data_IF_310859821479
#
_entry.id   IF_310859821479
#
_cell.length_a   1.000
_cell.length_b   1.000
_cell.length_c   1.000
_cell.angle_alpha   90.00
_cell.angle_beta   90.00
_cell.angle_gamma   90.00
#
_symmetry.space_group_name_H-M   'P 1'
#
loop_
_entity.id
_entity.type
_entity.pdbx_description
1 polymer ?
#
# COMPACT_ATOMS: atom_id res chain seq x y z
N UNK A 1 -19.25 -14.86 -4.39
CA UNK A 1 -19.47 -16.37 -4.04
C UNK A 1 -19.17 -16.25 -2.51
N UNK A 2 -20.57 -16.98 -1.67
CA UNK A 2 -20.34 -17.19 -0.37
C UNK A 2 -20.07 -18.94 -0.18
N UNK A 3 -19.11 -18.60 0.86
CA UNK A 3 -18.76 -20.05 1.46
C UNK A 3 -18.60 -19.72 2.87
N UNK A 4 -19.43 -20.98 3.15
CA UNK A 4 -19.63 -20.95 4.67
C UNK A 4 -20.24 -19.24 5.44
N UNK A 5 -19.86 -18.30 6.50
CA UNK A 5 -19.84 -17.58 6.45
C UNK A 5 -19.54 -16.43 5.89
N UNK A 6 -18.35 -16.89 5.08
CA UNK A 6 -17.43 -15.46 4.40
C UNK A 6 -17.97 -15.28 3.18
N UNK A 7 -17.97 -14.24 2.64
CA UNK A 7 -18.45 -13.36 0.89
C UNK A 7 -17.28 -13.28 0.66
N UNK A 8 -17.02 -13.86 -0.72
CA UNK A 8 -15.82 -14.05 -1.17
C UNK A 8 -15.67 -13.19 -2.73
N UNK A 9 -15.31 -12.08 -3.08
CA UNK A 9 -15.05 -10.80 -4.42
C UNK A 9 -13.86 -11.27 -5.15
N UNK A 10 -14.06 -11.87 -6.35
CA UNK A 10 -13.06 -12.38 -7.37
C UNK A 10 -12.71 -10.92 -7.92
N UNK A 11 -11.35 -10.24 -7.64
CA UNK A 11 -10.82 -9.25 -8.72
C UNK A 11 -9.62 -9.39 -9.37
N UNK A 12 -9.95 -9.17 -10.62
CA UNK A 12 -9.67 -8.92 -11.45
C UNK A 12 -8.54 -7.79 -11.76
N UNK A 13 -7.04 -8.72 -11.85
CA UNK A 13 -5.77 -7.78 -11.62
C UNK A 13 -5.32 -7.61 -13.26
N UNK A 14 -4.53 -6.80 -13.62
CA UNK A 14 -3.73 -6.84 -14.75
C UNK A 14 -2.94 -7.75 -14.86
N UNK A 15 -2.12 -8.28 -15.95
CA UNK A 15 -0.94 -9.53 -15.99
C UNK A 15 0.33 -8.86 -14.96
N UNK A 16 0.52 -7.67 -15.55
CA UNK A 16 1.75 -7.31 -14.50
C UNK A 16 1.53 -6.49 -13.39
N UNK A 17 0.98 -6.63 -12.77
CA UNK A 17 0.57 -6.31 -11.64
C UNK A 17 0.79 -7.85 -10.78
N UNK A 18 0.78 -8.77 -11.45
CA UNK A 18 1.13 -10.62 -10.67
C UNK A 18 2.81 -10.49 -10.45
N UNK A 19 3.26 -10.15 -9.25
CA UNK A 19 4.67 -10.17 -9.17
C UNK A 19 4.72 -9.70 -7.52
N UNK A 20 5.55 -10.59 -7.30
CA UNK A 20 6.42 -9.67 -5.62
C UNK A 20 5.43 -10.89 -4.95
N UNK A 21 5.44 -12.41 -4.72
CA UNK A 21 4.96 -13.35 -4.44
C UNK A 21 6.55 -14.30 -3.97
N UNK A 22 5.87 -14.81 -2.59
CA UNK A 22 6.78 -15.91 -1.55
C UNK A 22 6.01 -17.12 -1.74
N UNK A 23 6.63 -18.60 -1.33
CA UNK A 23 5.68 -19.89 -1.23
C UNK A 23 6.10 -19.79 0.19
N UNK A 24 4.84 -20.09 0.94
CA UNK A 24 5.08 -20.63 2.18
C UNK A 24 4.32 -22.10 2.11
N UNK A 25 4.69 -22.55 3.30
CA UNK A 25 4.09 -23.72 3.77
C UNK A 25 2.79 -23.68 4.71
N UNK A 26 1.70 -23.32 4.93
CA UNK A 26 0.64 -23.28 5.53
C UNK A 26 0.25 -24.78 5.65
N UNK A 27 -0.29 -25.45 6.43
CA UNK A 27 -0.52 -26.28 6.97
C UNK A 27 -0.33 -27.61 6.23
N UNK A 28 1.02 -27.82 6.05
CA UNK A 28 1.62 -28.76 4.89
C UNK A 28 1.03 -28.72 3.62
N UNK A 29 0.43 -27.56 3.33
CA UNK A 29 0.20 -26.84 1.57
C UNK A 29 1.05 -25.92 1.55
N UNK A 30 1.69 -26.08 0.34
CA UNK A 30 2.27 -25.25 -0.48
C UNK A 30 1.39 -23.88 -0.70
N UNK A 31 1.47 -22.81 -0.46
CA UNK A 31 0.68 -21.83 -0.90
C UNK A 31 1.40 -20.47 -1.42
N UNK A 32 0.94 -19.84 -2.37
CA UNK A 32 1.25 -18.29 -3.01
C UNK A 32 1.14 -17.16 -2.26
N UNK A 33 1.46 -16.55 -1.31
CA UNK A 33 1.37 -15.39 -0.62
C UNK A 33 2.13 -13.72 -1.42
N UNK A 34 1.03 -12.97 -1.48
CA UNK A 34 1.89 -11.81 -1.45
C UNK A 34 3.30 -11.50 -0.76
N UNK A 35 4.02 -10.64 -1.09
CA UNK A 35 5.43 -10.64 0.07
C UNK A 35 4.78 -9.20 0.27
N UNK A 36 5.20 -8.50 1.99
CA UNK A 36 4.38 -7.58 2.38
C UNK A 36 4.38 -6.14 1.88
N UNK A 37 5.65 -5.98 0.95
CA UNK A 37 5.68 -4.96 0.02
C UNK A 37 4.57 -5.13 -0.82
N UNK A 38 4.33 -5.89 -1.22
CA UNK A 38 3.54 -6.31 -2.45
C UNK A 38 2.10 -6.09 -2.13
N UNK A 39 1.97 -6.68 -0.70
CA UNK A 39 0.60 -6.88 -0.15
C UNK A 39 -0.17 -4.97 -0.01
N UNK A 40 0.85 -4.47 0.57
CA UNK A 40 1.19 -3.05 1.40
C UNK A 40 0.45 -2.18 -0.04
N UNK A 41 0.81 -2.28 -1.27
CA UNK A 41 0.33 -1.74 -2.67
C UNK A 41 -0.43 -2.73 -3.19
N UNK A 42 -1.03 -3.78 -2.99
CA UNK A 42 -2.02 -4.26 -3.51
C UNK A 42 -3.70 -3.18 -2.73
N UNK A 43 -3.17 -3.20 -1.40
CA UNK A 43 -4.31 -2.74 -0.63
C UNK A 43 -4.72 -1.53 -0.92
N UNK A 44 -3.20 -0.38 -1.39
CA UNK A 44 -3.35 0.82 -1.84
C UNK A 44 -3.91 1.45 -3.13
N UNK A 45 -3.37 0.05 -3.99
CA UNK A 45 -3.97 0.24 -5.44
C UNK A 45 -5.75 -0.20 -5.38
N UNK A 46 -6.11 -1.13 -4.47
CA UNK A 46 -7.16 -1.13 -4.00
C UNK A 46 -7.69 -0.94 -2.72
N UNK A 47 -7.83 -0.37 -2.48
CA UNK A 47 -8.82 0.87 -0.86
C UNK A 47 -9.54 0.39 -0.43
N UNK A 48 -10.67 -0.35 -1.87
CA UNK A 48 -11.89 -0.40 -1.49
C UNK A 48 -11.97 -2.00 -1.00
N UNK A 49 -10.73 -2.82 -0.80
CA UNK A 49 -10.56 -3.86 -0.37
C UNK A 49 -9.33 -4.31 0.60
N UNK A 50 -8.68 -3.45 0.81
CA UNK A 50 -7.56 -3.32 1.92
C UNK A 50 -8.15 -2.58 3.07
N UNK A 51 -8.69 -2.67 3.48
CA UNK A 51 -9.15 -1.52 4.64
C UNK A 51 -9.04 0.15 4.37
N UNK A 52 -8.98 0.21 3.67
CA UNK A 52 -8.45 1.68 3.19
C UNK A 52 -7.69 2.30 3.99
N UNK A 53 -7.14 3.76 3.20
CA UNK A 53 -6.31 4.35 3.43
C UNK A 53 -5.70 4.42 4.79
N UNK A 54 -6.06 4.20 5.86
CA UNK A 54 -6.13 4.21 6.92
C UNK A 54 -5.01 2.73 7.27
N UNK A 55 -5.33 1.74 7.16
CA UNK A 55 -4.44 0.24 7.25
C UNK A 55 -3.41 0.24 6.40
N UNK A 56 -3.56 0.97 5.26
CA UNK A 56 -2.09 1.47 4.47
C UNK A 56 -1.34 2.36 5.50
N UNK A 57 -1.78 3.48 5.76
CA UNK A 57 -0.99 4.31 6.76
C UNK A 57 -0.69 4.09 8.24
N UNK A 58 -1.23 2.88 8.43
CA UNK A 58 -0.44 1.76 9.73
C UNK A 58 0.82 0.98 9.34
N UNK A 59 -0.02 0.95 8.09
CA UNK A 59 1.57 -0.69 7.92
C UNK A 59 2.89 0.22 7.32
N UNK A 60 2.62 1.35 6.59
CA UNK A 60 3.76 2.13 6.54
C UNK A 60 4.10 2.47 8.23
N UNK A 61 3.11 3.16 9.12
CA UNK A 61 3.68 3.92 10.18
C UNK A 61 4.11 2.98 11.13
N UNK A 62 4.17 2.05 10.91
CA UNK A 62 4.87 0.48 11.71
C UNK A 62 5.63 -0.38 11.17
N UNK A 63 6.24 -0.14 10.08
CA UNK A 63 7.23 -0.80 9.00
C UNK A 63 8.27 -0.91 9.94
N UNK A 64 8.92 -0.13 10.78
CA UNK A 64 10.15 0.10 11.42
C UNK A 64 10.25 -0.94 12.93
N UNK A 65 9.05 -0.98 13.29
CA UNK A 65 8.73 -1.59 14.29
C UNK A 65 7.89 -3.53 14.24
N UNK A 66 7.46 -3.61 12.96
CA UNK A 66 6.92 -4.70 12.97
C UNK A 66 7.83 -5.72 11.69
N UNK A 67 7.39 -7.22 12.07
CA UNK A 67 8.55 -7.91 11.68
C UNK A 67 7.45 -8.39 10.93
N UNK A 68 7.15 -9.76 10.24
CA UNK A 68 6.75 -10.81 9.27
C UNK A 68 7.24 -12.13 8.96
N UNK A 69 7.23 -13.11 9.17
CA UNK A 69 8.10 -14.61 8.51
C UNK A 69 7.96 -14.53 6.83
N UNK A 70 8.85 -14.81 6.94
CA UNK A 70 9.33 -15.33 5.14
C UNK A 70 9.58 -16.13 5.33
N UNK A 71 9.53 -16.81 3.95
CA UNK A 71 9.61 -18.31 3.60
C UNK A 71 10.72 -18.95 3.58
N UNK A 72 11.90 -17.85 4.12
CA UNK A 72 12.91 -18.70 4.95
C UNK A 72 12.83 -18.91 6.35
N UNK A 73 11.96 -18.78 6.90
CA UNK A 73 11.77 -18.70 8.35
C UNK A 73 12.87 -17.37 9.14
N UNK A 74 12.90 -16.70 8.38
CA UNK A 74 13.26 -15.17 9.06
C UNK A 74 12.23 -14.27 9.21
N UNK A 75 12.09 -13.72 10.29
CA UNK A 75 11.67 -12.42 10.55
C UNK A 75 12.42 -10.90 9.71
N UNK A 76 11.43 -10.51 9.09
CA UNK A 76 11.70 -9.24 8.41
C UNK A 76 11.11 -7.81 8.26
N UNK A 77 11.21 -7.13 8.33
CA UNK A 77 10.29 -5.48 8.35
C UNK A 77 9.95 -5.52 6.80
N UNK A 78 9.23 -4.57 6.59
CA UNK A 78 9.06 -3.96 5.54
C UNK A 78 9.86 -3.19 4.88
N UNK A 79 10.80 -3.74 3.43
CA UNK A 79 11.68 -3.38 2.91
C UNK A 79 11.17 -2.00 1.54
N UNK A 80 11.75 -0.66 2.00
CA UNK A 80 11.27 0.36 1.47
C UNK A 80 12.18 0.94 0.23
N UNK A 81 12.81 0.30 -0.07
CA UNK A 81 13.17 0.01 -1.17
C UNK A 81 12.51 -0.85 -2.36
N UNK A 82 12.37 -1.72 -1.84
CA UNK A 82 11.80 -2.80 -2.48
C UNK A 82 9.89 -2.60 -2.29
N UNK A 83 9.77 -1.77 -1.58
CA UNK A 83 8.57 -1.40 -1.80
C UNK A 83 8.54 -0.24 -3.02
N UNK A 84 8.98 0.40 -2.77
CA UNK A 84 9.65 1.54 -3.97
C UNK A 84 9.86 1.10 -5.96
N UNK A 85 10.62 -0.33 -5.72
CA UNK A 85 10.64 -0.68 -7.15
C UNK A 85 9.43 -1.05 -7.32
N UNK A 86 8.64 -2.30 -6.18
CA UNK A 86 7.30 -2.93 -6.43
C UNK A 86 6.27 -1.85 -6.88
N UNK A 87 6.42 -0.30 -6.67
CA UNK A 87 5.32 0.72 -6.87
C UNK A 87 5.38 1.00 -8.25
N UNK A 88 6.87 0.99 -8.86
CA UNK A 88 7.03 1.26 -10.26
C UNK A 88 6.77 0.19 -11.22
N UNK A 89 6.70 -0.89 -10.59
CA UNK A 89 6.19 -2.62 -11.17
C UNK A 89 5.12 -2.68 -11.31
N UNK A 90 4.19 -2.05 -10.73
CA UNK A 90 2.36 -1.37 -10.52
C UNK A 90 2.02 -0.78 -11.87
N UNK A 91 3.41 0.23 -12.50
CA UNK A 91 2.45 1.01 -13.33
C UNK A 91 1.28 1.66 -13.47
N UNK A 92 0.80 2.33 -12.23
CA UNK A 92 0.00 2.87 -11.44
C UNK A 92 0.23 4.48 -10.86
N UNK A 93 0.25 5.57 -11.91
CA UNK A 93 1.02 6.62 -11.46
C UNK A 93 0.19 7.35 -10.16
N UNK A 94 -1.14 7.03 -9.81
CA UNK A 94 -2.00 7.31 -8.75
C UNK A 94 -1.65 6.74 -7.73
N UNK A 95 -1.51 5.28 -7.32
CA UNK A 95 -0.54 4.55 -6.44
C UNK A 95 0.64 5.02 -5.96
N UNK A 96 1.49 5.23 -7.68
CA UNK A 96 3.09 6.41 -7.01
C UNK A 96 2.77 7.64 -6.25
N UNK A 97 1.76 8.84 -6.42
CA UNK A 97 1.43 9.47 -6.20
C UNK A 97 0.45 9.25 -4.65
N UNK A 98 -0.12 8.53 -4.44
CA UNK A 98 -0.46 8.52 -2.82
C UNK A 98 0.51 7.03 -2.22
N UNK A 99 1.29 7.29 -2.46
CA UNK A 99 2.42 6.32 -1.99
C UNK A 99 3.55 7.08 -1.75
N UNK A 100 3.92 7.81 -2.35
CA UNK A 100 5.23 8.84 -1.73
C UNK A 100 4.56 9.84 -1.12
N UNK A 101 3.26 10.26 -0.92
CA UNK A 101 2.59 10.73 0.08
C UNK A 101 2.56 10.62 1.76
N UNK A 102 2.21 8.98 1.57
CA UNK A 102 2.25 8.41 2.71
C UNK A 102 3.60 8.12 3.51
N UNK A 103 4.70 7.54 2.40
CA UNK A 103 5.81 7.75 3.14
C UNK A 103 6.56 8.81 3.29
N UNK A 104 6.53 10.02 2.81
CA UNK A 104 6.54 11.42 3.29
C UNK A 104 6.15 11.42 4.91
N UNK A 105 4.68 11.33 5.09
CA UNK A 105 3.75 11.80 6.06
C UNK A 105 4.14 10.52 7.36
N UNK A 106 3.82 9.47 6.97
CA UNK A 106 4.83 8.55 8.22
C UNK A 106 6.49 8.56 7.86
N UNK A 107 7.33 9.37 7.85
CA UNK A 107 8.65 9.74 7.85
C UNK A 107 9.66 8.15 7.20
N UNK A 108 9.00 7.15 6.48
CA UNK A 108 9.81 5.94 6.39
C UNK A 108 10.60 6.14 5.22
N UNK A 109 10.16 7.50 4.65
CA UNK A 109 11.38 7.54 3.76
C UNK A 109 11.89 9.50 3.38
N UNK A 110 12.91 9.28 2.81
CA UNK A 110 13.40 10.94 2.68
C UNK A 110 13.45 10.79 1.02
N UNK A 111 14.81 10.76 0.56
CA UNK A 111 15.39 10.69 -0.44
C UNK A 111 15.24 10.10 -1.44
N UNK A 112 14.46 8.66 -1.04
CA UNK A 112 14.11 7.64 -1.90
C UNK A 112 12.24 8.08 -2.39
N UNK A 113 11.54 9.06 -1.88
CA UNK A 113 10.34 9.32 -2.12
C UNK A 113 10.58 10.06 -3.56
N UNK A 114 11.78 10.93 -3.96
CA UNK A 114 11.68 12.13 -5.13
C UNK A 114 11.88 10.97 -6.06
N UNK A 115 11.97 9.83 -6.12
CA UNK A 115 11.63 8.57 -7.57
C UNK A 115 10.25 8.41 -7.17
N UNK A 116 9.16 8.23 -6.16
CA UNK A 116 7.97 8.48 -6.37
C UNK A 116 7.46 9.60 -7.03
N UNK A 117 7.61 11.39 -6.62
CA UNK A 117 7.63 12.32 -7.34
C UNK A 117 7.90 12.02 -8.86
N UNK A 118 8.52 12.10 -9.33
CA UNK A 118 9.14 11.27 -10.76
C UNK A 118 8.46 10.64 -11.35
N UNK A 119 7.84 9.43 -10.49
CA UNK A 119 6.45 8.50 -11.18
C UNK A 119 5.20 8.26 -11.29
N UNK A 120 5.42 9.28 -10.27
CA UNK A 120 3.68 10.00 -9.78
C UNK A 120 2.95 10.62 -10.76
N UNK A 121 1.59 10.93 -10.50
CA UNK A 121 0.66 11.42 -11.49
C UNK A 121 0.73 12.79 -12.24
N UNK A 122 0.78 13.05 -13.56
CA UNK A 122 1.12 14.25 -13.63
C UNK A 122 -0.39 15.23 -13.66
N UNK A 123 -1.65 14.72 -12.75
CA UNK A 123 -2.88 14.74 -13.30
C UNK A 123 -2.93 15.16 -11.60
N UNK A 124 -4.32 15.70 -11.01
CA UNK A 124 -4.58 15.55 -10.06
C UNK A 124 -5.46 13.97 -9.52
N UNK A 125 -4.66 13.45 -8.56
CA UNK A 125 -5.28 12.24 -7.58
C UNK A 125 -5.85 12.44 -6.43
N UNK A 126 -7.12 11.69 -6.08
CA UNK A 126 -7.33 11.56 -4.62
C UNK A 126 -6.11 10.84 -3.59
N UNK A 127 -5.91 11.16 -2.28
CA UNK A 127 -5.79 10.36 -1.29
C UNK A 127 -6.02 9.35 -1.22
N UNK A 128 -7.54 9.78 -0.93
CA UNK A 128 -8.82 8.49 -0.85
C UNK A 128 -9.42 8.51 -2.14
N UNK A 129 -9.78 7.48 -3.37
CA UNK A 129 -10.61 7.83 -4.09
C UNK A 129 -11.84 7.16 -3.69
N UNK A 130 -11.92 6.66 -2.71
CA UNK A 130 -13.86 6.13 -2.07
C UNK A 130 -14.63 7.70 -1.12
N UNK A 131 -13.67 8.64 -1.21
CA UNK A 131 -14.01 9.84 -0.93
C UNK A 131 -14.10 10.86 -1.81
N UNK A 132 -15.10 11.82 -1.51
CA UNK A 132 -15.42 12.74 -2.09
C UNK A 132 -14.25 14.18 -1.72
N UNK A 133 -13.98 14.82 -2.97
CA UNK A 133 -12.37 15.87 -2.68
C UNK A 133 -12.96 16.87 -1.84
N UNK A 134 -12.09 17.60 -1.33
CA UNK A 134 -11.76 18.67 -0.47
C UNK A 134 -10.78 20.23 -0.99
N UNK A 135 -11.12 20.61 -0.24
CA UNK A 135 -10.45 21.93 -0.49
C UNK A 135 -8.20 21.61 -0.36
N UNK A 136 -8.01 20.75 0.30
CA UNK A 136 -6.84 20.46 0.58
C UNK A 136 -5.98 19.83 -0.77
N UNK A 137 -4.56 20.41 -0.68
CA UNK A 137 -4.06 20.12 -1.94
C UNK A 137 -2.25 19.57 -1.32
N UNK A 138 -1.71 18.54 -1.99
CA UNK A 138 -0.18 18.49 -1.64
C UNK A 138 0.18 18.71 -3.38
N UNK A 139 0.39 19.43 -3.83
CA UNK A 139 1.67 20.03 -5.56
C UNK A 139 2.66 18.86 -5.68
N UNK A 140 3.14 18.59 -4.38
CA UNK A 140 4.65 17.57 -4.29
C UNK A 140 4.24 16.56 -5.28
N UNK A 141 2.71 15.43 -5.25
CA UNK A 141 2.07 14.50 -5.36
C UNK A 141 1.17 14.51 -6.33
N UNK A 142 0.70 16.04 -6.62
CA UNK A 142 -0.33 16.44 -7.43
C UNK A 142 -1.85 15.59 -6.78
N UNK A 143 -1.68 15.55 -4.98
CA UNK A 143 -3.10 14.85 -4.39
C UNK A 143 -3.93 16.09 -3.92
N UNK A 144 -5.16 15.48 -4.03
CA UNK A 144 -6.14 16.21 -3.22
C UNK A 144 -6.42 15.27 -2.02
N UNK A 145 -5.97 15.70 -1.25
CA UNK A 145 -5.53 15.08 0.14
C UNK A 145 -6.54 15.27 1.14
N UNK A 146 -7.83 14.45 0.57
CA UNK A 146 -9.28 14.01 0.96
C UNK A 146 -9.46 13.43 2.00
N UNK A 147 -8.43 12.98 3.07
CA UNK A 147 -8.23 12.71 4.45
C UNK A 147 -7.39 13.37 5.73
N UNK A 148 -8.35 13.59 6.59
CA UNK A 148 -7.57 14.29 7.52
C UNK A 148 -6.39 13.51 8.08
N UNK A 149 -5.76 14.12 8.67
CA UNK A 149 -4.19 13.92 9.48
C UNK A 149 -4.88 12.64 10.94
N UNK A 150 -5.86 13.44 11.61
CA UNK A 150 -6.82 13.06 12.59
C UNK A 150 -7.08 11.55 12.07
N UNK A 151 -7.63 11.07 10.99
CA UNK A 151 -8.51 9.98 10.36
C UNK A 151 -7.13 9.25 10.05
N UNK A 152 -6.32 9.79 9.11
CA UNK A 152 -4.98 8.76 9.02
C UNK A 152 -4.31 7.95 9.96
N UNK A 153 -4.47 8.79 10.87
CA UNK A 153 -3.52 7.85 12.20
C UNK A 153 -4.16 7.48 13.58
N UNK A 154 -5.88 7.56 13.25
CA UNK A 154 -6.79 7.11 14.37
C UNK A 154 -6.45 5.76 15.38
N UNK A 155 -5.56 5.28 14.73
CA UNK A 155 -5.24 3.33 15.09
C UNK A 155 -4.06 3.97 16.21
N UNK A 156 -3.42 4.86 15.64
CA UNK A 156 -2.61 5.19 17.29
C UNK A 156 -3.19 5.49 18.63
N UNK A 157 -4.48 5.77 18.65
CA UNK A 157 -5.57 5.80 19.71
C UNK A 157 -6.18 4.77 20.27
N UNK A 158 -6.20 3.46 19.54
CA UNK A 158 -6.34 2.05 19.58
C UNK A 158 -5.09 1.29 20.03
#
# INVERSE_FOLDING_TARGET
MKFGNYAYKYVRLQPHKFFGYQKILYADLPVLIAEPEKAVLDSLDHLEYGGGIQEVTKALGRSRTSTFDTSEGTREGLDIAKLIQYAKAMRNRSLSSRLGYLLTLTEQAREEVKELEKHGSAWPVRLDPTLPPNSKWDRRFNLNVNVSYEQLFDWRRS
#
